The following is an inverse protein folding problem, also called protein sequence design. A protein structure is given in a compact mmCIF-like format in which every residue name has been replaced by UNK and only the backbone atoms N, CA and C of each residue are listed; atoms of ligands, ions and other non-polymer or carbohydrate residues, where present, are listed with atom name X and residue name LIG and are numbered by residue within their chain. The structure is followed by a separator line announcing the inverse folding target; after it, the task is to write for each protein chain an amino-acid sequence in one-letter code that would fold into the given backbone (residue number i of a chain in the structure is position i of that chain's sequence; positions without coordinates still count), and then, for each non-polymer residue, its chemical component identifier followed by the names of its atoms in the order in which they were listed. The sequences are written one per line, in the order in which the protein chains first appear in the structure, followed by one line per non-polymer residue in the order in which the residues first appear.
data_IF_463330235963
#
_entry.id   IF_463330235963
#
_cell.length_a   1.000
_cell.length_b   1.000
_cell.length_c   1.000
_cell.angle_alpha   90.00
_cell.angle_beta   90.00
_cell.angle_gamma   90.00
#
_symmetry.space_group_name_H-M   'P 1'
#
loop_
_entity.id
_entity.type
_entity.pdbx_description
1 polymer ?
#
# COMPACT_ATOMS: atom_id res chain seq x y z
N UNK A 1 -13.87 5.18 9.21
CA UNK A 1 -14.90 4.05 8.82
C UNK A 1 -16.02 4.55 9.39
N UNK A 2 -16.38 5.31 10.64
CA UNK A 2 -17.46 5.74 10.77
C UNK A 2 -18.70 4.77 11.22
N UNK A 3 -17.93 3.73 11.64
CA UNK A 3 -18.89 2.54 12.30
C UNK A 3 -19.21 1.58 11.31
N UNK A 4 -18.53 2.02 9.91
CA UNK A 4 -19.05 0.58 8.74
C UNK A 4 -17.35 -0.13 8.86
N UNK A 5 -17.79 -1.53 8.01
CA UNK A 5 -16.48 -2.25 8.11
C UNK A 5 -16.23 -1.91 6.49
N UNK A 6 -15.13 -1.30 6.21
CA UNK A 6 -14.47 -0.97 5.04
C UNK A 6 -13.71 -1.83 4.64
N UNK A 7 -12.84 -2.51 5.24
CA UNK A 7 -11.92 -3.21 5.09
C UNK A 7 -12.56 -5.17 4.64
N UNK A 8 -12.25 -5.60 3.86
CA UNK A 8 -13.35 -6.84 3.55
C UNK A 8 -14.83 -6.58 3.33
N UNK A 9 -15.43 -5.54 3.20
CA UNK A 9 -16.68 -4.92 3.01
C UNK A 9 -16.52 -4.92 1.27
N UNK A 10 -18.07 -4.11 1.16
CA UNK A 10 -18.48 -3.55 -0.10
C UNK A 10 -17.56 -2.97 -0.55
N UNK A 11 -17.60 -2.06 -0.22
CA UNK A 11 -16.15 -0.90 -0.62
C UNK A 11 -15.02 -0.81 -0.92
N UNK A 12 -14.28 -2.15 0.08
CA UNK A 12 -13.15 -2.59 -0.31
C UNK A 12 -13.15 -4.06 0.26
N UNK A 13 -13.34 -4.47 -0.88
CA UNK A 13 -13.36 -6.21 -0.69
C UNK A 13 -11.90 -6.93 -1.12
N UNK A 14 -12.24 -8.03 0.11
CA UNK A 14 -10.70 -8.94 -0.10
C UNK A 14 -10.24 -9.38 -1.74
N UNK A 15 -9.14 -9.42 -1.95
CA UNK A 15 -8.94 -10.06 -3.19
C UNK A 15 -9.27 -9.10 -4.58
N UNK A 16 -9.27 -8.09 -4.41
CA UNK A 16 -9.59 -7.11 -5.32
C UNK A 16 -8.57 -5.87 -5.15
N UNK A 17 -7.97 -5.37 -6.33
CA UNK A 17 -7.33 -3.91 -6.36
C UNK A 17 -7.87 -2.73 -5.84
N UNK A 18 -7.11 -1.98 -5.05
CA UNK A 18 -7.47 -1.03 -4.03
C UNK A 18 -5.94 0.12 -4.44
N UNK A 19 -7.20 1.11 -4.56
CA UNK A 19 -5.67 2.46 -4.55
C UNK A 19 -5.22 2.71 -3.65
N UNK A 20 -5.72 2.30 -2.53
CA UNK A 20 -4.89 2.23 -0.94
C UNK A 20 -5.06 3.54 -0.16
N UNK A 21 -6.70 4.36 -1.19
CA UNK A 21 -6.67 5.55 -0.72
C UNK A 21 -8.28 6.35 -1.13
N UNK A 22 -8.73 7.35 -0.82
CA UNK A 22 -9.86 7.59 -0.55
C UNK A 22 -10.30 7.84 -2.08
N UNK A 23 -9.22 9.03 -2.78
CA UNK A 23 -10.00 9.53 -4.21
C UNK A 23 -8.83 9.31 -5.15
N UNK A 24 -7.44 9.59 -5.28
CA UNK A 24 -6.11 9.76 -5.95
C UNK A 24 -5.58 7.99 -5.10
N UNK A 25 -4.85 7.47 -5.81
CA UNK A 25 -4.29 6.29 -5.19
C UNK A 25 -2.99 7.16 -4.22
N UNK A 26 -2.67 6.23 -3.43
CA UNK A 26 -1.85 6.71 -2.85
C UNK A 26 -0.07 6.82 -2.45
N UNK A 27 0.58 8.15 -3.12
CA UNK A 27 1.66 8.06 -4.00
C UNK A 27 2.89 7.80 -2.64
N UNK A 28 4.03 7.02 -3.50
CA UNK A 28 5.51 7.20 -2.62
C UNK A 28 6.26 7.79 -3.43
N UNK A 29 7.19 8.96 -3.09
CA UNK A 29 8.24 9.52 -3.55
C UNK A 29 9.29 9.60 -2.77
N UNK A 30 10.98 8.99 -3.65
CA UNK A 30 11.88 8.69 -2.82
C UNK A 30 13.16 9.00 -3.48
N UNK A 31 13.80 9.82 -2.82
CA UNK A 31 15.15 10.61 -3.09
C UNK A 31 16.26 9.71 -3.80
N UNK A 32 16.38 8.28 -3.18
CA UNK A 32 17.18 7.49 -3.80
C UNK A 32 16.42 5.97 -3.93
N UNK A 33 17.36 5.06 -4.46
CA UNK A 33 16.89 3.84 -4.14
C UNK A 33 16.34 3.29 -3.10
N UNK A 34 15.56 2.72 -2.94
CA UNK A 34 15.33 1.74 -1.95
C UNK A 34 14.16 0.91 -2.18
N UNK A 35 14.11 -0.57 -1.35
CA UNK A 35 13.31 -1.74 -1.76
C UNK A 35 12.08 -1.82 -0.65
N UNK A 36 10.96 -1.65 -1.28
CA UNK A 36 9.48 -1.77 -0.61
C UNK A 36 9.34 -3.07 -0.82
N UNK A 37 8.36 -3.65 0.67
CA UNK A 37 7.94 -5.14 0.33
C UNK A 37 8.92 -6.54 -0.35
N UNK A 38 10.28 -6.10 -0.72
CA UNK A 38 11.07 -6.83 -1.63
C UNK A 38 11.04 -6.36 -3.13
N UNK A 39 10.58 -5.23 -3.43
CA UNK A 39 10.51 -4.58 -5.05
C UNK A 39 11.29 -3.33 -4.99
N UNK A 40 12.89 -3.65 -5.67
CA UNK A 40 13.32 -2.76 -5.73
C UNK A 40 12.72 -1.27 -6.85
N UNK A 41 13.09 -0.04 -5.85
CA UNK A 41 12.37 1.15 -6.98
C UNK A 41 13.53 2.28 -6.77
N UNK A 42 13.78 2.60 -7.93
CA UNK A 42 14.76 3.88 -8.24
C UNK A 42 14.19 5.04 -7.83
N UNK A 43 14.94 6.24 -7.64
CA UNK A 43 14.36 7.11 -7.60
C UNK A 43 13.39 7.58 -8.40
N UNK A 44 12.28 8.36 -7.52
CA UNK A 44 11.02 8.75 -8.33
C UNK A 44 9.81 8.79 -7.70
N UNK A 45 9.20 8.84 -8.36
CA UNK A 45 7.40 8.99 -7.90
C UNK A 45 6.81 7.66 -7.86
N UNK A 46 6.08 7.54 -7.17
CA UNK A 46 4.99 5.88 -7.81
C UNK A 46 3.81 5.80 -6.82
N UNK A 47 3.18 5.67 -7.71
CA UNK A 47 1.34 5.44 -7.20
C UNK A 47 1.50 3.66 -5.90
N UNK A 48 0.59 3.90 -5.27
CA UNK A 48 0.41 2.58 -4.52
C UNK A 48 -0.58 2.09 -4.73
N UNK A 49 -0.78 0.56 -4.77
CA UNK A 49 -2.23 -0.03 -5.24
C UNK A 49 -1.73 -1.05 -4.20
N UNK A 50 -2.58 -2.16 -3.83
CA UNK A 50 -2.64 -2.96 -2.67
C UNK A 50 -3.79 -4.11 -2.84
N UNK A 51 -3.74 -5.16 -2.89
CA UNK A 51 -5.09 -6.22 -3.43
C UNK A 51 -5.05 -6.52 -1.53
N UNK A 52 -5.62 -5.98 -1.10
CA UNK A 52 -5.89 -6.98 0.79
C UNK A 52 -6.37 -7.96 0.79
N UNK A 53 -6.39 -8.71 2.15
CA UNK A 53 -6.83 -10.20 2.34
C UNK A 53 -6.19 -10.24 3.43
N UNK A 54 -7.08 -11.45 4.28
CA UNK A 54 -7.10 -11.36 6.05
C UNK A 54 -5.79 -11.49 6.39
N UNK A 55 -4.99 -12.37 5.84
CA UNK A 55 -3.71 -12.26 6.51
C UNK A 55 -2.30 -11.68 5.93
N UNK A 56 -2.37 -11.66 4.58
CA UNK A 56 -1.17 -10.97 3.88
C UNK A 56 -1.85 -9.90 2.57
N UNK A 57 -1.60 -9.04 2.53
CA UNK A 57 -1.79 -8.07 1.27
C UNK A 57 -0.84 -7.86 0.18
N UNK A 58 -1.25 -7.86 -0.78
CA UNK A 58 -0.32 -7.75 -2.19
C UNK A 58 0.01 -6.13 -2.11
N UNK A 59 1.35 -5.64 -2.42
CA UNK A 59 1.63 -4.27 -2.72
C UNK A 59 2.43 -4.38 -4.01
N UNK A 60 1.50 -3.33 -4.64
CA UNK A 60 2.09 -3.08 -6.20
C UNK A 60 1.92 -1.54 -6.48
N UNK A 61 3.73 -1.36 -6.09
CA UNK A 61 3.94 0.31 -6.62
C UNK A 61 4.16 0.35 -8.05
N UNK A 62 3.23 1.32 -8.80
CA UNK A 62 3.30 1.68 -9.79
C UNK A 62 3.89 3.37 -10.74
N UNK A 63 4.49 3.12 -11.92
CA UNK A 63 4.89 4.53 -12.26
C UNK A 63 4.11 5.13 -12.74
N UNK A 64 3.24 4.56 -12.99
CA UNK A 64 1.80 5.90 -13.72
C UNK A 64 1.42 6.73 -12.47
N UNK A 65 1.47 7.50 -12.17
CA UNK A 65 1.04 8.78 -11.13
C UNK A 65 0.38 9.70 -11.23
N UNK A 66 -0.53 9.71 -12.79
CA UNK A 66 -1.55 10.65 -13.28
C UNK A 66 -2.80 10.29 -13.25
N UNK A 67 -3.03 8.77 -13.14
CA UNK A 67 -4.30 8.24 -12.96
C UNK A 67 -5.13 8.91 -12.21
N UNK A 68 -6.86 8.89 -12.33
CA UNK A 68 -7.43 9.24 -10.86
C UNK A 68 -7.19 7.45 -10.24
N UNK A 69 -8.15 8.11 -9.03
CA UNK A 69 -7.45 6.85 -8.25
C UNK A 69 -8.86 5.77 -8.04
N UNK A 70 -9.69 6.01 -8.99
CA UNK A 70 -10.83 5.06 -8.96
C UNK A 70 -10.25 3.66 -9.49
N UNK A 71 -10.49 2.21 -9.33
CA UNK A 71 -9.85 1.06 -10.24
C UNK A 71 -10.21 1.28 -11.57
N UNK A 72 -11.62 2.06 -11.63
CA UNK A 72 -11.85 1.58 -13.30
C UNK A 72 -11.09 2.43 -14.18
N UNK A 73 -10.17 3.59 -13.43
CA UNK A 73 -8.87 3.86 -14.08
C UNK A 73 -7.61 3.10 -14.12
N UNK A 74 -7.62 1.65 -14.03
CA UNK A 74 -6.47 1.20 -13.66
C UNK A 74 -6.44 0.28 -14.80
N UNK A 75 -6.14 0.41 -16.22
CA UNK A 75 -6.02 -0.25 -17.75
C UNK A 75 -4.84 -0.37 -17.66
N UNK A 76 -4.92 -1.10 -19.17
CA UNK A 76 -3.69 -2.15 -19.44
C UNK A 76 -2.55 -1.33 -19.42
N UNK A 77 -2.87 0.05 -19.82
CA UNK A 77 -1.63 0.66 -19.87
C UNK A 77 -1.09 1.43 -18.53
N UNK A 78 -2.04 1.53 -17.34
CA UNK A 78 -1.50 1.61 -15.88
C UNK A 78 -0.95 0.13 -15.64
N UNK A 79 -1.40 -0.84 -15.87
CA UNK A 79 -0.98 -2.05 -15.25
C UNK A 79 0.46 -2.11 -16.13
N UNK A 80 0.53 -1.44 -16.87
CA UNK A 80 2.28 -1.86 -17.44
C UNK A 80 3.20 -1.32 -17.11
N UNK A 81 2.69 -0.52 -16.38
CA UNK A 81 3.39 0.40 -15.42
C UNK A 81 4.01 -0.13 -13.94
N UNK A 82 3.49 -1.28 -13.62
CA UNK A 82 4.17 -1.62 -12.17
C UNK A 82 5.16 -2.29 -12.62
N UNK A 83 5.86 -1.78 -11.33
CA UNK A 83 7.41 -2.52 -10.82
C UNK A 83 7.19 -4.01 -10.88
N UNK A 84 6.17 -3.96 -9.77
CA UNK A 84 6.69 -5.71 -9.45
C UNK A 84 5.23 -5.73 -8.18
N UNK A 85 5.04 -6.60 -7.94
CA UNK A 85 4.42 -7.31 -6.77
C UNK A 85 4.80 -8.05 -5.54
N UNK A 86 4.84 -7.08 -4.46
CA UNK A 86 5.21 -7.57 -2.93
C UNK A 86 4.35 -7.92 -2.33
N UNK A 87 4.80 -8.30 -0.86
CA UNK A 87 3.82 -8.86 0.07
C UNK A 87 3.74 -7.85 1.09
N UNK A 88 3.02 -8.44 2.13
CA UNK A 88 3.01 -7.96 3.28
C UNK A 88 1.87 -8.37 4.29
N UNK A 89 2.80 -8.24 5.42
CA UNK A 89 1.67 -8.93 6.48
C UNK A 89 1.02 -8.00 7.12
N UNK A 90 -0.15 -8.95 7.63
CA UNK A 90 -1.75 -7.93 8.08
C UNK A 90 -1.30 -8.73 9.45
N UNK A 91 -1.76 -7.98 10.64
CA UNK A 91 -2.10 -8.28 11.54
C UNK A 91 -3.18 -7.91 12.33
N UNK A 92 -3.45 -7.75 13.59
CA UNK A 92 -4.74 -7.26 13.85
C UNK A 92 -4.28 -6.24 15.02
N UNK A 93 -4.64 -4.80 14.93
CA UNK A 93 -5.05 -4.65 16.03
C UNK A 93 -6.02 -4.20 17.57
N UNK A 94 -5.24 -3.84 18.67
CA UNK A 94 -6.12 -4.11 19.64
C UNK A 94 -6.92 -3.49 20.24
N UNK A 95 -6.50 -1.93 19.60
CA UNK A 95 -7.53 -0.82 19.51
C UNK A 95 -7.76 -0.41 18.25
N UNK A 96 -9.24 -0.08 17.82
CA UNK A 96 -9.48 0.26 15.93
C UNK A 96 -8.79 1.71 15.88
N UNK A 97 -8.61 1.47 14.40
CA UNK A 97 -7.76 3.41 13.93
C UNK A 97 -9.16 3.51 12.96
N UNK A 98 -9.70 4.87 13.18
CA UNK A 98 -10.73 4.97 13.07
C UNK A 98 -10.97 5.28 11.30
N UNK A 99 -9.66 6.10 11.07
CA UNK A 99 -9.10 7.11 9.72
C UNK A 99 -8.08 6.23 9.31
N UNK A 100 -7.69 5.74 7.95
CA UNK A 100 -6.99 5.30 7.31
C UNK A 100 -5.24 6.03 7.37
N UNK A 101 -4.83 5.61 8.28
CA UNK A 101 -3.39 6.06 8.72
C UNK A 101 -1.78 5.76 8.22
N UNK A 102 -0.90 6.15 7.53
CA UNK A 102 0.32 5.68 7.25
C UNK A 102 0.93 6.40 8.08
N UNK A 103 1.93 5.53 8.76
CA UNK A 103 3.24 5.97 9.33
C UNK A 103 4.51 5.26 9.44
N UNK A 104 5.65 5.51 10.08
CA UNK A 104 6.28 4.82 9.83
C UNK A 104 7.14 4.73 11.33
N UNK A 105 8.08 3.41 11.84
CA UNK A 105 8.57 2.81 12.11
C UNK A 105 9.92 2.48 12.31
N UNK A 106 10.73 2.56 12.77
CA UNK A 106 12.18 1.83 12.62
C UNK A 106 12.00 0.65 13.20
N UNK A 107 12.44 -0.53 12.11
CA UNK A 107 12.83 -1.37 12.45
C UNK A 107 14.12 -2.53 12.68
N UNK A 108 14.43 -3.31 12.81
CA UNK A 108 15.78 -3.72 12.75
C UNK A 108 17.46 -3.40 11.45
N UNK A 109 18.41 -2.78 11.95
CA UNK A 109 19.58 -3.18 10.51
C UNK A 109 18.97 -2.16 9.71
N UNK A 110 18.43 -1.14 10.04
CA UNK A 110 18.30 -0.20 9.11
C UNK A 110 17.03 -0.32 8.16
N UNK A 111 15.94 -1.44 8.98
CA UNK A 111 14.71 -1.19 8.01
C UNK A 111 14.05 -0.43 9.05
N UNK A 112 13.33 0.72 7.60
CA UNK A 112 11.58 1.22 8.04
C UNK A 112 10.79 0.34 7.99
N UNK A 113 9.43 0.65 8.89
CA UNK A 113 8.40 0.00 8.24
C UNK A 113 7.68 0.94 8.21
N UNK A 114 7.00 1.04 6.92
CA UNK A 114 5.58 1.66 6.40
C UNK A 114 4.48 1.07 7.05
N UNK A 115 3.93 1.73 7.82
CA UNK A 115 2.74 0.69 8.62
C UNK A 115 1.55 1.56 7.78
N UNK A 116 0.41 0.74 6.91
CA UNK A 116 -0.39 1.20 7.12
C UNK A 116 -1.68 0.88 8.26
N UNK A 117 -2.38 1.62 9.47
CA UNK A 117 -3.59 1.13 9.82
C UNK A 117 -4.79 1.46 10.07
N UNK A 118 -5.74 0.89 9.79
CA UNK A 118 -7.06 1.00 9.55
C UNK A 118 -8.26 0.14 9.95
N UNK A 119 -8.99 0.54 11.07
CA UNK A 119 -9.48 -0.71 11.69
C UNK A 119 -9.27 -1.36 12.42
N UNK A 120 -9.19 -2.50 12.60
CA UNK A 120 -8.67 -3.35 13.22
C UNK A 120 -7.54 -3.84 12.92
N UNK A 121 -6.99 -3.60 11.74
CA UNK A 121 -6.01 -3.97 10.55
C UNK A 121 -4.68 -3.12 10.78
N UNK A 122 -3.45 -3.57 10.93
CA UNK A 122 -1.71 -3.17 10.80
C UNK A 122 -1.68 -4.08 9.51
N UNK A 123 -1.10 -3.27 8.67
CA UNK A 123 -0.37 -4.25 7.41
C UNK A 123 1.29 -3.51 7.71
N UNK A 124 2.32 -4.07 7.51
CA UNK A 124 3.40 -3.74 7.59
C UNK A 124 3.95 -4.20 6.49
N UNK A 125 4.62 -2.88 6.15
CA UNK A 125 5.33 -2.68 4.60
C UNK A 125 6.94 -2.39 4.92
N UNK A 126 7.86 -3.35 4.88
CA UNK A 126 9.42 -3.00 4.87
C UNK A 126 9.83 -2.29 3.82
N UNK A 127 10.56 -1.45 4.24
CA UNK A 127 11.16 -0.48 3.26
C UNK A 127 12.74 -0.47 4.05
N UNK A 128 13.63 -0.60 2.70
CA UNK A 128 14.91 -0.48 3.06
C UNK A 128 15.93 0.04 1.80
N UNK A 129 17.48 0.70 2.70
CA UNK A 129 18.08 1.34 0.99
C UNK A 129 17.96 0.40 0.40
N UNK A 130 17.94 1.11 -1.34
CA UNK A 130 18.72 0.41 -2.03
C UNK A 130 19.87 0.33 -2.34
N UNK A 131 20.43 -0.24 -3.30
CA UNK A 131 21.84 -0.55 -4.11
C UNK A 131 22.08 0.62 -4.91
#
# INVERSE_FOLDING_TARGET
AKGRTMLGGDAIPFAKLWRTGANEPTMIHTTGPIVVAGIALAEGSYSLYTIPDPTEWHVIPNRSITQWGHESTYTEAVKAQEVGHGTAKSSALATPVETLTFRTEAGAAGVVNLLLEWEKTRVTIPVTPGK
#
